data_IF_675486126339
#
_entry.id   IF_675486126339
#
_cell.length_a   1.000
_cell.length_b   1.000
_cell.length_c   1.000
_cell.angle_alpha   90.00
_cell.angle_beta   90.00
_cell.angle_gamma   90.00
#
_symmetry.space_group_name_H-M   'P 1'
#
loop_
_entity.id
_entity.type
_entity.pdbx_description
1 polymer ?
#
# COMPACT_ATOMS: atom_id res chain seq x y z
N UNK A 1 29.74 -30.01 -19.67
CA UNK A 1 29.34 -31.18 -18.62
C UNK A 1 28.87 -32.28 -19.03
N UNK A 2 28.96 -32.22 -20.65
CA UNK A 2 27.49 -33.09 -20.95
C UNK A 2 29.07 -34.09 -22.17
N UNK A 3 29.77 -33.80 -22.55
CA UNK A 3 30.69 -34.84 -23.15
C UNK A 3 31.79 -35.39 -22.35
N UNK A 4 31.61 -35.54 -21.35
CA UNK A 4 32.75 -36.43 -20.60
C UNK A 4 31.80 -38.04 -20.05
N UNK A 5 30.54 -37.73 -20.28
CA UNK A 5 29.86 -39.12 -19.65
C UNK A 5 30.07 -40.57 -20.60
N UNK A 6 30.42 -40.51 -21.56
CA UNK A 6 30.42 -41.26 -22.91
C UNK A 6 32.07 -42.18 -23.17
N UNK A 7 33.03 -42.04 -22.07
CA UNK A 7 34.27 -42.41 -21.72
C UNK A 7 34.26 -43.10 -20.58
N UNK A 8 33.76 -44.05 -20.04
CA UNK A 8 34.49 -45.26 -19.38
C UNK A 8 33.84 -46.57 -19.42
N UNK A 9 33.68 -47.07 -20.45
CA UNK A 9 33.46 -48.42 -20.34
C UNK A 9 34.55 -49.14 -20.13
N UNK A 10 34.71 -49.24 -18.96
CA UNK A 10 35.94 -49.80 -18.16
C UNK A 10 35.82 -51.95 -18.75
N UNK A 11 36.62 -51.85 -19.97
CA UNK A 11 37.04 -53.38 -19.73
C UNK A 11 37.11 -54.06 -18.69
N UNK A 12 36.62 -55.07 -17.84
CA UNK A 12 37.24 -55.77 -17.23
C UNK A 12 38.08 -56.96 -17.66
N UNK A 13 39.22 -57.36 -17.73
CA UNK A 13 40.05 -58.55 -18.12
C UNK A 13 39.45 -59.13 -16.97
N UNK A 14 39.49 -60.57 -17.40
CA UNK A 14 39.52 -61.29 -16.81
C UNK A 14 40.33 -62.41 -16.52
N UNK A 15 40.46 -62.28 -14.75
CA UNK A 15 41.13 -62.51 -14.21
C UNK A 15 41.06 -64.42 -13.56
N UNK A 16 41.00 -65.64 -14.31
CA UNK A 16 41.05 -66.85 -14.34
C UNK A 16 40.96 -66.73 -12.62
N UNK A 17 40.40 -67.36 -11.90
CA UNK A 17 41.04 -68.37 -10.58
C UNK A 17 39.90 -69.64 -10.20
N UNK A 18 40.51 -70.78 -9.90
CA UNK A 18 40.26 -71.70 -9.82
C UNK A 18 38.48 -71.92 -9.30
N UNK A 19 37.27 -72.44 -9.69
CA UNK A 19 37.04 -73.37 -9.57
C UNK A 19 35.67 -73.26 -8.44
N UNK A 20 34.89 -72.00 -9.22
CA UNK A 20 33.61 -71.95 -8.68
C UNK A 20 32.29 -71.50 -9.56
N UNK A 21 31.61 -72.52 -10.50
CA UNK A 21 30.42 -72.01 -11.56
C UNK A 21 29.94 -71.23 -10.35
N UNK A 22 30.00 -69.30 -11.10
CA UNK A 22 29.21 -68.36 -10.81
C UNK A 22 27.79 -68.66 -11.76
N UNK A 23 26.67 -69.26 -11.42
CA UNK A 23 25.90 -69.02 -12.43
C UNK A 23 25.44 -67.27 -12.83
N UNK A 24 25.97 -67.07 -13.72
CA UNK A 24 25.56 -65.22 -14.28
C UNK A 24 24.44 -65.18 -14.40
N UNK A 25 22.98 -65.15 -13.11
CA UNK A 25 21.77 -64.43 -13.55
C UNK A 25 21.81 -63.08 -14.09
N UNK A 26 22.34 -63.34 -15.88
CA UNK A 26 22.07 -62.19 -16.58
C UNK A 26 20.52 -62.06 -17.01
N UNK A 27 19.99 -61.22 -15.94
CA UNK A 27 18.29 -60.75 -15.97
C UNK A 27 18.59 -60.09 -17.20
N UNK A 28 18.35 -60.12 -18.50
CA UNK A 28 17.93 -59.72 -19.96
C UNK A 28 16.46 -59.13 -19.32
N UNK A 29 16.58 -57.71 -19.25
CA UNK A 29 14.98 -57.23 -19.30
C UNK A 29 14.73 -56.96 -20.29
N UNK A 30 13.56 -57.58 -20.86
CA UNK A 30 12.94 -57.44 -22.23
C UNK A 30 11.58 -56.22 -22.10
N UNK A 31 12.48 -55.19 -22.50
CA UNK A 31 11.21 -54.71 -22.55
C UNK A 31 10.02 -55.23 -22.70
N UNK A 32 9.07 -55.11 -22.40
CA UNK A 32 7.95 -56.37 -22.73
C UNK A 32 7.03 -54.73 -23.16
N UNK A 33 6.94 -55.71 -24.68
CA UNK A 33 5.39 -54.81 -25.56
C UNK A 33 4.55 -54.24 -24.58
N UNK A 34 3.71 -52.49 -24.18
CA UNK A 34 2.89 -52.38 -24.17
C UNK A 34 1.53 -53.66 -24.67
N UNK A 35 1.63 -53.97 -25.37
CA UNK A 35 0.56 -55.33 -26.14
C UNK A 35 0.70 -56.38 -25.20
N UNK A 36 2.12 -56.69 -24.87
CA UNK A 36 1.81 -58.28 -24.18
C UNK A 36 1.28 -58.44 -22.53
N UNK A 37 1.21 -56.99 -21.95
CA UNK A 37 0.54 -56.80 -20.73
C UNK A 37 -0.30 -57.57 -20.41
N UNK A 38 -1.51 -57.82 -19.28
CA UNK A 38 -2.17 -57.72 -18.93
C UNK A 38 -2.92 -56.85 -18.43
N UNK A 39 -4.17 -57.24 -18.93
CA UNK A 39 -5.35 -55.66 -19.30
C UNK A 39 -5.54 -54.71 -17.95
N UNK A 40 -5.01 -55.23 -16.82
CA UNK A 40 -5.32 -54.29 -15.91
C UNK A 40 -3.97 -53.47 -15.76
N UNK A 41 -2.99 -54.04 -15.93
CA UNK A 41 -1.93 -53.18 -16.43
C UNK A 41 -1.67 -52.51 -17.32
N UNK A 42 -2.31 -52.82 -18.30
CA UNK A 42 -2.57 -51.46 -19.87
C UNK A 42 -3.45 -50.30 -19.35
N UNK A 43 -4.55 -50.76 -18.21
CA UNK A 43 -5.40 -49.77 -18.04
C UNK A 43 -4.65 -49.31 -16.61
N UNK A 44 -4.06 -49.42 -15.86
CA UNK A 44 -3.22 -48.92 -14.84
C UNK A 44 -2.05 -48.13 -15.24
N UNK A 45 -1.21 -48.39 -16.48
CA UNK A 45 -0.32 -47.41 -17.35
C UNK A 45 -0.98 -46.49 -17.66
N UNK A 46 -2.24 -46.70 -18.30
CA UNK A 46 -3.15 -45.73 -18.90
C UNK A 46 -3.28 -43.94 -18.35
N UNK A 47 -4.23 -44.65 -16.85
CA UNK A 47 -4.50 -44.02 -16.01
C UNK A 47 -3.32 -43.28 -15.12
N UNK A 48 -2.13 -43.88 -15.06
CA UNK A 48 -1.03 -42.91 -14.33
C UNK A 48 -0.56 -42.29 -15.59
N UNK A 49 0.04 -42.40 -16.73
CA UNK A 49 0.36 -41.89 -17.89
C UNK A 49 -0.49 -40.20 -17.84
N UNK A 50 -2.32 -40.53 -17.85
CA UNK A 50 -3.01 -39.74 -18.01
C UNK A 50 -2.86 -38.48 -16.67
N UNK A 51 -2.54 -39.34 -15.47
CA UNK A 51 -2.62 -38.55 -14.25
C UNK A 51 -1.18 -37.61 -14.06
N UNK A 52 -0.02 -37.82 -15.04
CA UNK A 52 1.43 -37.42 -14.79
C UNK A 52 1.04 -36.27 -15.54
N UNK A 53 0.16 -36.57 -17.33
CA UNK A 53 -0.02 -35.23 -18.06
C UNK A 53 -0.81 -34.32 -17.47
N UNK A 54 -1.72 -34.85 -16.42
CA UNK A 54 -2.64 -33.90 -15.67
C UNK A 54 -1.85 -32.94 -14.87
N UNK A 55 -0.60 -33.40 -13.80
CA UNK A 55 0.01 -33.02 -13.05
C UNK A 55 0.78 -32.34 -13.45
N UNK A 56 1.74 -32.59 -14.93
CA UNK A 56 2.53 -31.98 -15.72
C UNK A 56 1.97 -30.20 -16.00
N UNK A 57 0.61 -30.58 -16.51
CA UNK A 57 -0.33 -29.38 -17.16
C UNK A 57 -0.80 -28.45 -15.86
N UNK A 58 -1.05 -28.91 -14.79
CA UNK A 58 -0.90 -27.91 -13.76
C UNK A 58 -0.24 -27.33 -13.23
N UNK A 59 0.95 -27.96 -13.36
CA UNK A 59 2.49 -27.40 -12.59
C UNK A 59 2.94 -26.17 -13.66
N UNK A 60 2.82 -26.62 -15.11
CA UNK A 60 2.84 -25.66 -15.81
C UNK A 60 2.10 -24.56 -15.91
N UNK A 61 0.82 -24.76 -15.77
CA UNK A 61 -0.30 -23.76 -15.47
C UNK A 61 0.19 -22.86 -14.49
N UNK A 62 0.32 -23.38 -13.51
CA UNK A 62 0.82 -22.81 -11.97
C UNK A 62 1.92 -21.87 -12.27
N UNK A 63 3.35 -22.68 -12.63
CA UNK A 63 4.08 -21.80 -13.09
C UNK A 63 4.10 -20.65 -13.86
N UNK A 64 2.97 -20.55 -15.18
CA UNK A 64 2.81 -19.21 -15.62
C UNK A 64 1.88 -18.33 -14.76
N UNK A 65 0.87 -18.60 -14.30
CA UNK A 65 -0.32 -17.80 -13.19
C UNK A 65 1.02 -17.63 -12.16
N UNK A 66 1.25 -17.76 -11.65
CA UNK A 66 2.25 -17.66 -10.46
C UNK A 66 3.54 -17.07 -11.11
N UNK A 67 3.96 -16.97 -12.22
CA UNK A 67 4.87 -16.08 -12.49
C UNK A 67 5.35 -14.87 -12.24
N UNK A 68 6.86 -14.12 -11.51
CA UNK A 68 6.82 -12.51 -11.28
C UNK A 68 6.42 -11.49 -12.32
N UNK A 69 5.88 -11.71 -13.22
CA UNK A 69 6.04 -11.29 -14.56
C UNK A 69 4.00 -11.08 -14.99
N UNK A 70 3.73 -12.13 -13.93
CA UNK A 70 2.27 -12.32 -13.97
C UNK A 70 1.55 -10.69 -13.29
N UNK A 71 2.29 -10.50 -11.86
CA UNK A 71 2.24 -9.70 -11.14
C UNK A 71 2.59 -8.57 -12.18
N UNK A 72 3.80 -8.51 -12.80
CA UNK A 72 3.83 -7.61 -12.97
C UNK A 72 3.00 -6.53 -14.40
N UNK A 73 2.63 -7.66 -15.26
CA UNK A 73 1.88 -7.46 -16.18
C UNK A 73 0.34 -6.86 -15.34
N UNK A 74 -0.27 -7.87 -14.72
CA UNK A 74 -1.62 -7.25 -13.64
C UNK A 74 -1.39 -5.93 -13.50
N UNK A 75 -0.33 -5.72 -12.96
CA UNK A 75 -0.64 -4.40 -12.39
C UNK A 75 -0.24 -3.37 -13.28
N UNK A 76 0.55 -3.19 -14.13
CA UNK A 76 0.39 -2.19 -15.17
C UNK A 76 -0.98 -2.52 -15.85
N UNK A 77 -1.25 -3.64 -16.11
CA UNK A 77 -2.86 -3.69 -16.98
C UNK A 77 -3.77 -2.71 -15.68
N UNK A 78 -4.15 -3.18 -14.53
CA UNK A 78 -5.20 -2.33 -13.78
C UNK A 78 -4.85 -0.54 -13.98
N UNK A 79 -3.27 -0.26 -13.67
CA UNK A 79 -2.82 0.85 -13.77
C UNK A 79 -3.02 1.62 -15.09
N UNK A 80 -3.29 1.27 -16.13
CA UNK A 80 -4.07 1.77 -17.28
C UNK A 80 -5.12 1.60 -17.32
N UNK A 81 -5.75 0.69 -16.53
CA UNK A 81 -6.87 0.40 -16.49
C UNK A 81 -7.99 1.84 -15.56
N UNK A 82 -7.05 2.58 -14.90
CA UNK A 82 -7.55 2.92 -13.73
C UNK A 82 -8.34 2.48 -12.66
N UNK A 83 -8.23 0.88 -12.54
CA UNK A 83 -8.76 0.01 -11.70
C UNK A 83 -7.67 -0.10 -10.63
N UNK A 84 -7.45 1.15 -9.09
CA UNK A 84 -6.46 1.40 -8.29
C UNK A 84 -7.15 0.35 -7.23
N UNK A 85 -8.02 -0.55 -7.31
CA UNK A 85 -8.19 -1.90 -6.47
C UNK A 85 -7.66 -2.84 -6.93
N UNK A 86 -7.62 -3.16 -8.08
CA UNK A 86 -6.88 -4.13 -8.89
C UNK A 86 -5.11 -4.41 -8.60
N UNK A 87 -4.66 -2.68 -8.82
CA UNK A 87 -3.71 -2.36 -8.76
C UNK A 87 -2.53 -2.24 -7.27
N UNK A 88 -3.82 -1.96 -6.57
CA UNK A 88 -3.20 -2.54 -4.88
C UNK A 88 -2.90 -4.02 -4.59
N UNK A 89 -4.63 -4.68 -4.81
CA UNK A 89 -3.77 -6.18 -4.64
C UNK A 89 -2.77 -6.76 -5.21
N UNK A 90 -2.04 -6.31 -6.13
CA UNK A 90 -1.16 -7.03 -6.57
C UNK A 90 -0.08 -6.51 -6.16
N UNK A 91 0.15 -5.19 -4.95
CA UNK A 91 1.43 -4.31 -4.44
C UNK A 91 1.85 -5.02 -3.38
N UNK A 92 2.92 -4.65 -2.63
CA UNK A 92 2.87 -4.80 -1.74
C UNK A 92 3.75 -3.39 -0.95
N UNK A 93 3.18 -3.06 0.41
CA UNK A 93 3.32 -1.86 0.89
C UNK A 93 4.01 -1.78 2.26
N UNK A 94 4.58 -1.18 2.69
CA UNK A 94 5.30 -1.09 4.15
C UNK A 94 4.04 -1.34 5.14
N UNK A 95 3.88 -1.96 6.14
CA UNK A 95 2.89 -1.99 7.00
C UNK A 95 2.65 -0.35 8.08
N UNK A 96 1.55 0.09 7.50
CA UNK A 96 1.14 1.38 7.87
C UNK A 96 -0.53 1.51 8.09
N UNK A 97 -0.74 2.13 9.10
CA UNK A 97 -2.46 2.40 9.26
C UNK A 97 -2.62 4.07 7.87
N UNK A 98 -1.61 4.50 7.50
CA UNK A 98 -1.80 5.36 5.98
C UNK A 98 -1.74 4.58 4.44
N UNK A 99 -1.21 3.46 4.40
CA UNK A 99 -1.55 2.95 3.19
C UNK A 99 -2.73 2.13 3.03
N UNK A 100 -3.39 2.47 3.40
CA UNK A 100 -4.58 1.28 3.34
C UNK A 100 -5.26 1.59 1.92
N UNK A 101 -5.92 0.39 1.33
CA UNK A 101 -6.52 0.00 -0.05
C UNK A 101 -6.90 1.30 -0.19
N UNK A 102 -7.99 1.84 0.97
CA UNK A 102 -9.36 3.17 0.13
C UNK A 102 -7.97 4.44 0.18
N UNK A 103 -6.77 4.87 1.11
CA UNK A 103 -6.32 5.68 0.86
C UNK A 103 -5.53 5.74 -0.75
N UNK A 104 -4.96 4.43 -1.33
CA UNK A 104 -4.66 4.55 -2.32
C UNK A 104 -5.14 4.83 -3.34
N UNK A 105 -6.79 4.00 -3.46
CA UNK A 105 -7.58 4.13 -4.10
C UNK A 105 -8.01 5.99 -4.41
N UNK A 106 -8.34 6.45 -3.33
CA UNK A 106 -8.36 8.16 -3.27
C UNK A 106 -7.13 8.65 -3.97
N UNK A 107 -6.25 8.29 -3.40
CA UNK A 107 -4.82 8.88 -3.69
C UNK A 107 -4.97 9.10 -5.34
N UNK A 108 -4.94 7.43 -5.93
CA UNK A 108 -4.60 7.81 -7.07
C UNK A 108 -5.49 7.96 -8.45
N UNK A 109 -6.68 7.61 -7.78
CA UNK A 109 -7.80 8.69 -8.11
C UNK A 109 -7.74 10.52 -8.43
N UNK A 110 -8.01 10.86 -7.66
CA UNK A 110 -6.91 12.30 -7.37
C UNK A 110 -6.20 12.82 -8.50
N UNK A 111 -4.77 11.59 -8.07
CA UNK A 111 -3.93 12.41 -8.97
C UNK A 111 -4.08 11.89 -10.67
N UNK A 112 -5.26 11.38 -11.01
CA UNK A 112 -5.31 10.64 -12.68
C UNK A 112 -5.81 11.74 -12.80
N UNK A 113 -7.10 12.57 -12.00
CA UNK A 113 -7.93 13.82 -12.27
C UNK A 113 -7.32 14.82 -12.55
N UNK A 114 -5.88 14.83 -11.52
CA UNK A 114 -5.33 15.81 -12.30
C UNK A 114 -4.47 16.41 -13.60
N UNK A 115 -4.07 14.66 -13.44
CA UNK A 115 -3.36 14.35 -14.95
C UNK A 115 -4.28 14.27 -15.94
N UNK A 116 -5.11 14.54 -15.82
CA UNK A 116 -6.68 14.28 -17.40
C UNK A 116 -6.83 13.37 -17.31
N UNK A 117 -5.88 11.97 -17.36
CA UNK A 117 -6.14 10.46 -17.20
C UNK A 117 -7.76 9.98 -16.67
N UNK A 118 -8.30 10.61 -15.98
CA UNK A 118 -9.76 9.93 -15.42
C UNK A 118 -10.73 10.26 -16.34
N UNK A 119 -11.77 9.16 -16.36
CA UNK A 119 -12.22 8.99 -17.91
C UNK A 119 -12.11 8.25 -19.12
N UNK A 120 -10.86 8.38 -19.15
CA UNK A 120 -10.66 7.97 -20.58
C UNK A 120 -10.73 6.46 -20.84
N UNK A 121 -10.97 6.66 -22.38
CA UNK A 121 -10.69 4.96 -22.71
C UNK A 121 -10.07 4.36 -21.85
N UNK A 122 -9.84 3.35 -21.75
CA UNK A 122 -8.97 2.23 -21.12
C UNK A 122 -7.99 1.66 -22.14
N UNK A 123 -6.62 2.16 -22.03
CA UNK A 123 -5.71 1.69 -23.89
C UNK A 123 -5.71 0.62 -23.34
N UNK A 124 -6.08 -0.47 -24.79
CA UNK A 124 -5.54 -1.71 -25.07
C UNK A 124 -4.12 -1.85 -25.41
N UNK A 125 -3.24 -3.05 -24.58
CA UNK A 125 -1.99 -3.24 -24.40
C UNK A 125 -1.73 -4.48 -25.60
N UNK A 126 -0.93 -3.88 -26.61
CA UNK A 126 -0.97 -4.52 -27.87
C UNK A 126 0.40 -5.23 -27.68
N UNK A 127 1.83 -5.30 -26.75
CA UNK A 127 2.37 -6.06 -26.83
C UNK A 127 2.82 -5.33 -25.33
N UNK A 128 3.71 -7.23 -24.68
CA UNK A 128 3.79 -6.43 -23.62
C UNK A 128 5.29 -7.21 -23.12
N UNK A 129 6.24 -7.02 -22.83
CA UNK A 129 7.27 -7.49 -22.70
C UNK A 129 8.31 -7.22 -21.16
N UNK A 130 8.03 -8.07 -20.42
CA UNK A 130 9.48 -8.03 -19.42
C UNK A 130 10.82 -8.70 -19.11
N UNK A 131 12.20 -8.25 -19.01
CA UNK A 131 13.15 -8.73 -18.78
C UNK A 131 13.74 -7.89 -17.59
N UNK A 132 14.11 -9.16 -17.04
CA UNK A 132 14.95 -9.63 -15.86
C UNK A 132 16.44 -8.17 -15.99
N UNK A 133 16.70 -7.71 -15.29
CA UNK A 133 17.77 -7.01 -14.41
C UNK A 133 18.89 -7.38 -13.81
N UNK A 134 19.28 -8.18 -13.45
CA UNK A 134 20.08 -8.70 -12.65
C UNK A 134 21.15 -8.18 -11.98
N UNK A 135 21.49 -7.00 -12.53
CA UNK A 135 22.99 -6.10 -12.47
C UNK A 135 22.24 -4.92 -11.70
N UNK A 136 21.02 -4.89 -11.39
CA UNK A 136 20.04 -3.69 -10.53
C UNK A 136 19.99 -4.37 -8.84
N UNK A 137 19.66 -6.06 -9.17
CA UNK A 137 19.24 -6.26 -7.63
C UNK A 137 19.75 -5.94 -6.75
N UNK A 138 19.49 -5.65 -5.56
CA UNK A 138 19.33 -5.81 -4.22
C UNK A 138 18.70 -6.56 -3.52
N UNK A 139 19.42 -7.30 -2.50
CA UNK A 139 18.61 -8.54 -1.90
C UNK A 139 17.52 -9.36 -2.64
N UNK A 140 16.59 -9.77 -2.02
CA UNK A 140 15.82 -10.57 -2.33
C UNK A 140 14.93 -10.28 -3.68
N UNK A 141 14.50 -9.08 -3.93
CA UNK A 141 13.46 -8.24 -4.51
C UNK A 141 14.51 -8.58 -6.18
N UNK A 142 13.56 -9.02 -6.82
CA UNK A 142 13.76 -9.10 -8.72
C UNK A 142 13.30 -7.82 -8.94
N UNK A 143 14.39 -7.21 -9.62
CA UNK A 143 14.33 -5.72 -10.37
C UNK A 143 14.20 -6.58 -11.92
N UNK A 144 13.06 -5.71 -12.87
CA UNK A 144 11.73 -5.83 -14.43
C UNK A 144 12.13 -4.40 -14.89
N UNK A 145 12.94 -4.69 -16.10
CA UNK A 145 12.28 -3.52 -17.07
C UNK A 145 11.60 -4.04 -17.63
N UNK A 146 9.76 -3.44 -17.94
CA UNK A 146 8.71 -3.54 -18.68
C UNK A 146 8.94 -2.60 -19.80
N UNK A 147 8.51 -3.28 -20.70
CA UNK A 147 8.62 -2.57 -22.09
C UNK A 147 7.14 -2.84 -22.62
N UNK A 148 5.87 -2.14 -23.14
CA UNK A 148 4.49 -1.88 -23.41
C UNK A 148 4.25 -1.33 -24.84
N UNK A 149 3.17 -1.70 -25.70
CA UNK A 149 3.18 -0.89 -26.49
C UNK A 149 1.60 -1.13 -26.20
N UNK A 150 0.68 0.32 -26.61
CA UNK A 150 -0.61 0.79 -26.38
C UNK A 150 -1.04 0.76 -28.33
N UNK A 151 -2.52 0.25 -28.16
CA UNK A 151 -2.83 -0.02 -29.56
C UNK A 151 -3.64 1.45 -29.96
N UNK A 152 -2.57 1.79 -30.99
CA UNK A 152 -3.22 3.24 -31.70
C UNK A 152 -2.06 3.96 -31.51
N UNK A 153 -0.97 3.64 -30.30
CA UNK A 153 0.24 4.11 -30.13
C UNK A 153 1.67 3.58 -30.94
N UNK A 154 2.01 4.46 -31.29
CA UNK A 154 3.56 3.96 -32.13
C UNK A 154 4.95 3.43 -31.30
N UNK A 155 4.65 4.64 -29.92
CA UNK A 155 6.09 4.68 -28.98
C UNK A 155 5.27 3.53 -27.83
N UNK A 156 6.86 3.01 -27.43
CA UNK A 156 7.03 2.08 -26.29
C UNK A 156 6.85 3.05 -25.39
N UNK A 157 6.38 2.63 -24.40
CA UNK A 157 6.52 2.58 -22.53
C UNK A 157 7.60 1.92 -22.15
N UNK A 158 8.23 2.31 -21.80
CA UNK A 158 9.44 1.59 -20.71
C UNK A 158 9.17 1.86 -18.85
N UNK A 159 9.23 1.13 -18.61
CA UNK A 159 9.32 1.38 -16.71
C UNK A 159 10.36 -0.09 -16.10
N UNK A 160 10.67 0.52 -15.39
CA UNK A 160 11.21 -0.62 -14.09
C UNK A 160 10.85 -0.74 -12.75
N UNK A 161 10.24 -2.12 -13.16
CA UNK A 161 9.15 -2.59 -11.79
C UNK A 161 10.17 -3.26 -10.66
N UNK A 162 9.96 -3.22 -9.43
CA UNK A 162 10.43 -4.30 -7.93
C UNK A 162 9.31 -4.78 -8.03
N UNK A 163 9.89 -6.04 -7.95
CA UNK A 163 9.12 -7.57 -7.60
C UNK A 163 9.42 -8.31 -6.47
N UNK A 164 8.77 -8.05 -5.52
CA UNK A 164 8.99 -8.89 -3.77
C UNK A 164 8.04 -10.33 -4.37
N UNK A 165 8.67 -11.72 -3.35
CA UNK A 165 8.15 -13.06 -3.31
C UNK A 165 7.39 -12.42 -2.24
N UNK A 166 6.40 -12.79 -2.35
CA UNK A 166 5.48 -12.91 -0.86
C UNK A 166 5.51 -14.22 0.16
N UNK A 167 5.52 -14.20 1.19
CA UNK A 167 5.19 -15.28 2.53
C UNK A 167 4.43 -16.62 2.45
N UNK A 168 3.07 -15.96 1.30
CA UNK A 168 1.91 -17.06 1.06
C UNK A 168 2.45 -18.11 -0.06
N UNK A 169 2.43 -19.29 -0.08
CA UNK A 169 2.66 -20.21 -1.15
C UNK A 169 1.27 -20.97 -1.23
N UNK A 170 0.39 -20.77 -2.34
CA UNK A 170 -0.29 -21.21 -3.03
C UNK A 170 -0.25 -22.53 -3.96
N UNK A 171 -0.55 -24.07 -3.47
CA UNK A 171 -0.36 -25.11 -4.05
C UNK A 171 1.48 -25.23 -4.25
N UNK A 172 2.16 -25.24 -3.91
CA UNK A 172 3.40 -24.97 -3.90
C UNK A 172 4.00 -23.97 -5.11
N UNK A 173 3.10 -22.84 -5.44
CA UNK A 173 3.65 -21.42 -6.31
C UNK A 173 4.00 -20.99 -5.18
N UNK A 174 4.62 -19.89 -5.09
CA UNK A 174 4.76 -18.55 -4.55
C UNK A 174 4.16 -17.20 -5.27
N UNK A 175 3.33 -16.82 -4.62
CA UNK A 175 2.94 -15.33 -4.63
C UNK A 175 3.80 -13.94 -5.28
N UNK A 176 4.12 -13.60 -5.96
CA UNK A 176 4.80 -12.28 -6.43
C UNK A 176 3.65 -10.95 -6.37
N UNK A 177 4.26 -10.23 -5.64
CA UNK A 177 3.84 -8.85 -5.25
C UNK A 177 4.82 -7.54 -5.89
N UNK A 178 4.47 -6.46 -6.76
CA UNK A 178 4.93 -5.47 -7.37
C UNK A 178 5.69 -4.51 -5.93
N UNK A 179 6.41 -4.14 -5.87
CA UNK A 179 6.69 -2.95 -4.79
C UNK A 179 7.13 -1.72 -5.71
N UNK A 180 5.85 -0.86 -5.28
CA UNK A 180 5.85 0.20 -5.96
C UNK A 180 6.57 1.57 -5.40
N UNK A 181 7.79 1.58 -5.27
CA UNK A 181 8.67 2.84 -5.22
C UNK A 181 8.40 4.03 -5.18
N UNK A 182 7.88 4.39 -6.38
CA UNK A 182 7.27 5.93 -6.29
C UNK A 182 6.10 6.03 -6.27
N UNK A 183 5.12 4.93 -5.59
CA UNK A 183 3.75 5.44 -4.96
C UNK A 183 3.64 6.34 -3.20
N UNK A 184 4.98 5.98 -2.45
CA UNK A 184 4.76 6.54 -1.05
C UNK A 184 6.19 6.93 -1.05
N UNK A 185 5.98 8.46 -0.40
CA UNK A 185 6.85 8.61 0.42
C UNK A 185 6.96 8.32 2.15
N UNK A 186 8.20 8.81 2.80
CA UNK A 186 8.47 8.17 3.67
C UNK A 186 8.93 9.76 4.77
N UNK A 187 8.50 9.78 6.11
CA UNK A 187 8.89 10.44 6.99
C UNK A 187 8.30 12.00 7.03
N UNK A 188 7.02 12.15 6.41
CA UNK A 188 6.10 13.35 5.68
C UNK A 188 6.15 14.04 7.41
N UNK A 189 6.56 15.56 7.11
CA UNK A 189 6.30 16.12 8.60
C UNK A 189 4.76 16.88 8.00
N UNK A 190 3.95 17.12 9.30
CA UNK A 190 2.54 17.56 9.15
C UNK A 190 2.38 18.67 10.24
N UNK A 191 1.88 19.74 10.43
CA UNK A 191 2.26 21.19 11.79
C UNK A 191 0.84 21.56 11.15
N UNK A 192 0.06 21.47 12.16
CA UNK A 192 -1.07 21.85 13.12
C UNK A 192 -1.25 22.40 13.89
N UNK A 193 -2.59 23.08 14.36
CA UNK A 193 -2.48 23.58 15.59
C UNK A 193 -2.52 22.68 17.13
N UNK A 194 -1.79 22.93 17.89
CA UNK A 194 -1.76 22.13 19.19
C UNK A 194 -3.13 22.17 19.63
N UNK A 195 -4.30 22.78 19.49
CA UNK A 195 -5.30 22.31 19.93
C UNK A 195 -6.50 21.07 19.71
N UNK A 196 -5.96 21.45 17.73
CA UNK A 196 -7.08 20.90 17.19
C UNK A 196 -6.39 19.13 17.32
N UNK A 197 -7.54 18.15 17.29
CA UNK A 197 -7.28 17.44 16.75
C UNK A 197 -7.31 17.05 15.13
N UNK A 198 -6.65 16.29 14.57
CA UNK A 198 -5.45 16.00 13.75
C UNK A 198 -5.85 14.31 13.08
N UNK A 199 -6.82 14.86 11.72
CA UNK A 199 -6.99 13.24 10.86
C UNK A 199 -6.42 13.27 9.74
N UNK A 200 -5.86 12.92 8.55
CA UNK A 200 -5.47 12.51 7.99
C UNK A 200 -6.02 10.96 6.86
N UNK A 201 -7.02 11.12 5.95
CA UNK A 201 -7.77 10.50 4.87
C UNK A 201 -8.98 9.77 5.95
N UNK A 202 -9.59 10.60 6.82
CA UNK A 202 -10.44 9.91 8.23
C UNK A 202 -10.08 9.34 9.19
N UNK A 203 -8.59 9.28 9.43
CA UNK A 203 -8.01 8.09 10.56
C UNK A 203 -7.28 9.45 11.06
N UNK A 204 -7.80 9.34 12.67
CA UNK A 204 -7.31 10.51 13.66
C UNK A 204 -5.47 9.88 13.80
N UNK A 205 -5.00 10.99 13.85
CA UNK A 205 -3.33 10.76 13.81
C UNK A 205 -3.10 11.14 15.55
N UNK A 206 -2.60 9.91 15.82
CA UNK A 206 -2.38 9.82 17.46
C UNK A 206 -1.39 10.78 18.10
N UNK A 207 -1.13 10.35 18.98
CA UNK A 207 0.35 10.97 19.73
C UNK A 207 1.46 10.18 19.57
N UNK A 208 1.32 8.75 18.87
CA UNK A 208 2.51 8.14 18.82
C UNK A 208 3.03 8.86 17.45
N UNK A 209 2.47 9.49 16.62
CA UNK A 209 3.10 10.19 15.50
C UNK A 209 3.78 11.35 15.73
N UNK A 210 3.15 12.13 16.90
CA UNK A 210 3.78 13.48 17.75
C UNK A 210 5.68 13.07 17.75
N UNK A 211 6.08 14.27 16.52
CA UNK A 211 7.16 14.66 17.09
C UNK A 211 7.51 15.58 17.95
N UNK A 212 7.06 16.66 17.74
CA UNK A 212 7.16 17.39 18.64
C UNK A 212 5.35 18.56 18.96
N UNK A 213 5.52 19.14 20.12
CA UNK A 213 4.89 20.52 20.31
C UNK A 213 5.44 21.83 20.98
N UNK A 214 5.33 22.88 19.82
CA UNK A 214 6.14 23.88 20.26
C UNK A 214 5.05 25.35 19.52
N UNK A 215 5.10 26.76 20.04
CA UNK A 215 4.90 27.38 20.23
C UNK A 215 3.41 27.31 19.61
N UNK A 216 2.17 26.34 20.32
CA UNK A 216 1.15 26.20 19.75
C UNK A 216 0.76 25.93 18.89
N UNK A 217 1.76 24.97 18.40
CA UNK A 217 1.46 24.05 17.02
C UNK A 217 2.40 22.59 17.31
N UNK A 218 1.38 21.26 16.68
CA UNK A 218 1.90 20.40 17.00
C UNK A 218 2.51 19.68 15.98
N UNK A 219 3.58 18.96 15.44
CA UNK A 219 4.47 18.48 14.25
C UNK A 219 4.53 17.02 14.42
N UNK A 220 3.26 16.61 13.33
CA UNK A 220 3.52 15.01 13.39
C UNK A 220 4.44 14.83 12.75
N UNK A 221 5.43 13.26 12.70
CA UNK A 221 5.68 12.67 11.40
C UNK A 221 4.94 10.98 10.73
N UNK A 222 4.44 11.18 9.62
CA UNK A 222 3.80 10.36 9.39
C UNK A 222 4.98 9.51 8.60
N UNK A 223 5.46 8.27 9.14
CA UNK A 223 6.45 7.18 8.46
C UNK A 223 6.15 7.20 6.83
N UNK A 224 4.95 6.43 6.26
CA UNK A 224 4.96 6.65 5.34
C UNK A 224 3.46 7.30 4.68
N UNK A 225 2.98 7.72 3.48
CA UNK A 225 2.13 8.20 2.96
C UNK A 225 1.79 8.18 1.01
N UNK A 226 0.98 7.84 0.39
CA UNK A 226 0.62 7.60 -1.04
C UNK A 226 1.13 9.11 -1.26
N UNK A 227 1.77 9.04 -2.74
CA UNK A 227 1.90 10.06 -3.42
C UNK A 227 0.60 10.54 -4.35
N UNK A 228 -0.17 11.73 -4.25
CA UNK A 228 -1.46 11.83 -4.48
C UNK A 228 -2.36 12.57 -3.77
N UNK A 229 -3.77 12.53 -4.06
CA UNK A 229 -4.71 13.56 -3.11
C UNK A 229 -4.74 12.96 -1.70
N UNK A 230 -4.89 13.78 -0.48
CA UNK A 230 -4.82 13.14 0.61
C UNK A 230 -6.08 14.10 1.64
N UNK A 231 -6.65 13.31 1.94
CA UNK A 231 -7.72 14.71 2.93
C UNK A 231 -6.88 14.87 4.38
N UNK A 232 -6.53 16.68 4.28
CA UNK A 232 -6.62 16.99 5.90
C UNK A 232 -7.69 17.25 6.33
N UNK A 233 -8.25 16.95 7.76
CA UNK A 233 -9.58 17.54 8.56
C UNK A 233 -9.08 17.46 10.03
N UNK A 234 -9.10 19.25 10.42
CA UNK A 234 -8.85 19.19 11.42
C UNK A 234 -10.27 19.80 12.68
N UNK A 235 -10.03 19.05 13.75
CA UNK A 235 -10.94 18.95 14.73
C UNK A 235 -10.82 19.96 16.15
N UNK A 236 -11.42 21.13 16.18
CA UNK A 236 -11.63 21.19 17.79
C UNK A 236 -12.91 21.93 18.34
N UNK A 237 -13.08 21.54 19.69
CA UNK A 237 -14.36 21.72 20.46
C UNK A 237 -14.52 23.02 20.03
N UNK A 238 -15.98 23.47 19.92
CA UNK A 238 -16.73 24.45 19.61
C UNK A 238 -16.33 25.74 18.29
N UNK A 239 -15.67 24.70 17.61
CA UNK A 239 -15.12 25.10 16.53
C UNK A 239 -15.87 24.18 15.24
N UNK A 240 -16.01 24.86 13.90
CA UNK A 240 -16.52 24.23 12.48
C UNK A 240 -15.13 23.83 12.19
N UNK A 241 -15.40 22.50 11.46
CA UNK A 241 -14.18 21.65 11.55
C UNK A 241 -13.52 22.31 9.58
N UNK A 242 -12.19 22.31 9.60
CA UNK A 242 -11.58 22.01 8.83
C UNK A 242 -11.16 21.24 8.02
N UNK A 243 -11.51 21.28 6.70
CA UNK A 243 -10.99 19.97 5.40
C UNK A 243 -10.65 20.74 4.58
N UNK A 244 -9.75 20.00 3.79
CA UNK A 244 -8.71 20.17 2.98
C UNK A 244 -8.02 18.91 1.74
N UNK A 245 -8.51 19.34 0.59
CA UNK A 245 -7.14 18.26 -0.38
C UNK A 245 -6.37 18.79 -0.94
N UNK A 246 -5.28 18.10 -0.25
CA UNK A 246 -3.68 18.35 -0.64
C UNK A 246 -3.17 17.19 -1.19
N UNK A 247 -2.10 17.76 -2.08
CA UNK A 247 -1.53 17.05 -2.92
C UNK A 247 -0.15 16.83 -2.35
N UNK A 248 0.27 15.63 -2.06
CA UNK A 248 1.43 14.79 -1.69
C UNK A 248 2.68 14.61 -2.54
N UNK A 249 3.19 15.43 -3.20
CA UNK A 249 4.58 14.90 -4.11
C UNK A 249 5.98 14.13 -4.02
N UNK A 250 6.02 14.64 -2.71
CA UNK A 250 7.70 14.50 -1.93
C UNK A 250 7.04 14.50 -0.41
N UNK A 251 8.42 14.49 0.38
CA UNK A 251 8.62 14.43 1.60
C UNK A 251 8.20 15.67 2.16
N UNK A 252 8.19 16.73 1.37
CA UNK A 252 8.35 17.95 1.76
C UNK A 252 7.40 18.40 3.46
N UNK A 253 7.79 19.17 4.02
CA UNK A 253 7.39 19.48 5.17
C UNK A 253 5.96 20.01 5.14
N UNK A 254 4.69 20.39 5.26
CA UNK A 254 3.30 20.89 5.10
C UNK A 254 3.03 21.27 6.64
N UNK A 255 2.17 22.64 6.00
CA UNK A 255 1.72 23.32 7.40
C UNK A 255 0.38 23.86 6.89
N UNK A 256 -0.58 23.29 8.02
CA UNK A 256 -2.15 23.42 8.08
C UNK A 256 -2.74 24.41 9.41
N UNK A 257 -2.55 25.77 9.58
CA UNK A 257 -2.63 25.98 10.12
C UNK A 257 -4.09 27.12 10.15
N UNK A 258 -5.08 26.54 9.57
CA UNK A 258 -6.14 27.89 9.83
C UNK A 258 -6.74 28.30 10.94
N UNK A 259 -7.08 29.75 10.74
CA UNK A 259 -8.30 30.39 11.66
C UNK A 259 -9.06 29.47 11.97
N UNK A 260 -9.63 28.70 12.70
CA UNK A 260 -11.09 27.50 12.97
C UNK A 260 -12.20 28.56 13.80
N UNK A 261 -12.94 28.79 12.93
CA UNK A 261 -13.98 29.51 13.38
C UNK A 261 -14.77 29.11 14.33
N UNK A 262 -15.43 29.72 15.07
CA UNK A 262 -16.31 29.13 16.30
C UNK A 262 -17.83 28.64 15.51
N UNK A 263 -18.29 27.50 15.72
CA UNK A 263 -19.55 27.11 15.18
C UNK A 263 -20.85 27.84 15.90
N UNK A 264 -21.89 27.69 14.91
CA UNK A 264 -23.23 28.99 15.12
C UNK A 264 -23.45 28.43 16.48
N UNK A 265 -23.79 27.30 16.96
CA UNK A 265 -24.73 26.90 18.08
C UNK A 265 -23.15 27.68 19.04
N UNK A 266 -22.19 27.90 19.42
CA UNK A 266 -21.10 28.42 20.02
C UNK A 266 -20.90 29.75 20.09
N UNK A 267 -21.32 30.30 18.75
CA UNK A 267 -21.27 31.68 18.65
C UNK A 267 -22.70 32.38 19.49
N UNK A 268 -23.85 31.74 18.82
CA UNK A 268 -25.02 32.13 19.75
C UNK A 268 -25.23 32.17 20.84
N UNK A 269 -24.28 30.81 21.69
CA UNK A 269 -24.49 30.69 23.09
C UNK A 269 -23.65 32.01 23.95
N UNK A 270 -22.23 31.96 23.30
CA UNK A 270 -21.63 33.22 23.90
C UNK A 270 -22.36 34.63 23.92
N UNK A 271 -23.11 34.68 22.35
CA UNK A 271 -24.07 36.34 22.37
C UNK A 271 -25.31 36.42 22.97
N UNK A 272 -26.06 35.21 23.34
CA UNK A 272 -26.85 35.09 24.37
C UNK A 272 -26.34 35.42 25.82
N UNK A 273 -25.57 35.08 26.32
CA UNK A 273 -23.83 35.11 27.36
C UNK A 273 -23.97 36.21 28.13
N UNK A 274 -23.50 36.90 26.85
CA UNK A 274 -23.05 37.80 26.78
C UNK A 274 -24.25 39.09 26.68
N UNK A 275 -25.41 39.16 26.38
CA UNK A 275 -26.40 39.87 26.64
C UNK A 275 -27.24 39.80 27.66
N UNK A 276 -26.96 38.46 28.66
CA UNK A 276 -27.85 38.24 29.73
C UNK A 276 -26.76 38.89 30.99
N UNK A 277 -25.47 38.72 30.30
CA UNK A 277 -24.64 39.36 31.73
C UNK A 277 -24.55 40.80 31.53
N UNK A 278 -24.82 41.16 30.72
CA UNK A 278 -25.18 43.10 30.17
C UNK A 278 -26.23 43.57 30.57
N UNK A 279 -27.29 42.80 30.89
CA UNK A 279 -28.67 43.17 31.49
C UNK A 279 -28.20 43.21 32.78
N UNK A 280 -27.35 42.06 33.24
CA UNK A 280 -27.40 41.85 34.88
C UNK A 280 -26.37 43.41 35.31
N UNK A 281 -25.67 43.57 34.65
CA UNK A 281 -24.22 44.73 34.57
C UNK A 281 -25.63 46.11 34.89
N UNK A 282 -26.28 46.46 33.68
CA UNK A 282 -27.10 47.70 33.64
C UNK A 282 -28.46 48.01 34.93
N UNK A 283 -29.03 46.64 35.00
CA UNK A 283 -29.78 46.32 35.72
C UNK A 283 -29.02 46.91 37.81
N UNK A 284 -28.18 46.07 37.80
CA UNK A 284 -27.69 46.38 38.78
C UNK A 284 -26.88 47.78 38.91
N UNK A 285 -26.46 48.45 37.83
CA UNK A 285 -25.83 49.81 37.90
C UNK A 285 -26.96 50.66 38.71
N UNK A 286 -28.11 50.57 37.09
CA UNK A 286 -29.61 51.38 37.38
C UNK A 286 -30.00 51.50 39.01
N UNK A 287 -29.90 50.13 39.82
CA UNK A 287 -30.21 50.45 41.07
C UNK A 287 -29.49 50.83 41.86
N UNK A 288 -28.38 51.21 41.61
CA UNK A 288 -26.98 51.93 42.16
C UNK A 288 -26.37 50.46 43.34
N UNK A 289 -26.48 49.48 42.50
CA UNK A 289 -25.82 48.42 43.42
C UNK A 289 -24.30 48.40 43.37
N UNK A 290 -23.45 47.75 44.50
CA UNK A 290 -21.95 47.41 44.34
C UNK A 290 -22.04 46.72 43.39
N UNK A 291 -20.59 47.27 42.60
CA UNK A 291 -19.60 46.61 41.70
C UNK A 291 -19.38 45.32 42.42
N UNK A 292 -19.13 44.85 43.54
CA UNK A 292 -19.02 43.76 44.35
C UNK A 292 -20.33 42.52 43.99
N UNK A 293 -21.39 42.92 43.38
CA UNK A 293 -22.59 41.96 43.11
C UNK A 293 -22.43 41.68 41.64
N UNK A 294 -21.89 42.32 40.86
CA UNK A 294 -22.06 41.49 39.16
C UNK A 294 -20.33 41.48 38.85
N UNK A 295 -19.54 41.61 39.77
CA UNK A 295 -17.95 41.44 39.80
C UNK A 295 -17.63 39.64 38.89
N UNK A 296 -18.83 38.94 38.74
CA UNK A 296 -18.53 37.61 38.57
C UNK A 296 -19.25 37.62 37.24
N UNK A 297 -19.61 38.82 36.24
CA UNK A 297 -19.83 38.57 35.22
C UNK A 297 -19.05 39.52 34.35
N UNK A 298 -17.85 39.43 35.25
CA UNK A 298 -16.81 40.01 34.50
C UNK A 298 -15.70 39.10 34.29
N UNK A 299 -14.33 39.12 33.89
CA UNK A 299 -13.64 38.04 34.04
C UNK A 299 -13.02 37.62 35.21
N UNK A 300 -12.78 36.55 35.38
CA UNK A 300 -11.69 35.99 36.55
C UNK A 300 -10.24 36.92 36.36
N UNK A 301 -9.62 37.74 35.74
CA UNK A 301 -8.66 38.12 35.57
C UNK A 301 -8.87 39.48 36.81
N UNK A 302 -7.83 39.66 37.57
CA UNK A 302 -7.90 40.53 39.06
C UNK A 302 -7.56 42.04 38.34
N UNK A 303 -6.43 42.09 36.72
CA UNK A 303 -5.99 42.94 36.60
C UNK A 303 -7.41 43.47 35.72
N UNK A 304 -8.33 42.70 34.83
CA UNK A 304 -9.22 43.47 33.92
C UNK A 304 -10.12 44.12 35.06
N UNK A 305 -10.36 42.85 36.50
CA UNK A 305 -11.60 43.42 37.29
C UNK A 305 -11.11 44.74 37.64
N UNK A 306 -10.00 45.49 38.44
CA UNK A 306 -9.19 46.33 38.61
C UNK A 306 -9.68 47.46 37.62
N UNK A 307 -9.12 47.45 36.49
CA UNK A 307 -9.65 48.21 35.18
C UNK A 307 -11.13 48.76 35.30
N UNK A 308 -12.05 47.44 34.91
CA UNK A 308 -13.45 47.82 35.56
C UNK A 308 -14.04 48.79 36.31
N UNK A 309 -13.41 48.79 37.61
CA UNK A 309 -13.23 49.36 39.01
C UNK A 309 -13.02 51.07 38.60
N UNK A 310 -11.78 51.06 38.28
CA UNK A 310 -11.62 52.73 37.82
C UNK A 310 -12.44 53.59 36.48
N UNK A 311 -13.30 52.86 36.22
CA UNK A 311 -14.18 53.36 34.85
C UNK A 311 -15.80 53.07 35.46
N UNK A 312 -16.45 52.66 36.71
CA UNK A 312 -17.77 52.44 36.91
C UNK A 312 -18.04 53.74 37.98
#
# INVERSE_FOLDING_TARGET
>A
MLQEWKRKGKKFRHVEKDGEETTELSVKIRAAKFRDLPMSLRILIVNLSLFLILCAVFFMAGAYLYAPQAAGRNYVEACLAGDWNSAYDVCQFPDSTFLSRKNYVNAMTWKAKQDGTDGQETPEIKSFFMRRKQNLETGENKIYTVRYTLKGVSDSQEETLEIAAGDTVKWNFKEWYVVPKDSCVTDVEITVPADASFYLDGVQVGKKYLKETADNVSIYKIPYLFLGGHTIELTEKQKDPYREIVLVQDNSSMEFLPDLKLNDSTGKTIADRAEESLDKVFTAAAAGKSFSTIKNEFSADTAVQKLSLIHI
#
